data_IF_189957148518
#
_entry.id   IF_189957148518
#
_cell.length_a   1.000
_cell.length_b   1.000
_cell.length_c   1.000
_cell.angle_alpha   90.00
_cell.angle_beta   90.00
_cell.angle_gamma   90.00
#
_symmetry.space_group_name_H-M   'P 1'
#
loop_
_entity.id
_entity.type
_entity.pdbx_description
1 polymer ?
#
# COMPACT_ATOMS: atom_id res chain seq x y z
N UNK A 1 -8.00 -3.45 14.23
CA UNK A 1 -8.10 -2.69 12.94
C UNK A 1 -8.38 -4.04 11.98
N UNK A 2 -9.02 -3.57 11.16
CA UNK A 2 -9.51 -4.66 9.44
C UNK A 2 -8.26 -4.44 8.59
N UNK A 3 -7.85 -3.40 8.04
CA UNK A 3 -7.18 -2.95 7.28
C UNK A 3 -5.98 -2.52 7.80
N UNK A 4 -4.43 -2.96 7.13
CA UNK A 4 -3.37 -2.50 7.37
C UNK A 4 -2.88 -1.38 6.43
N UNK A 5 -2.29 -0.37 6.77
CA UNK A 5 -1.38 0.28 6.19
C UNK A 5 -0.35 0.63 6.53
N UNK A 6 1.03 0.75 5.45
CA UNK A 6 1.90 0.74 5.85
C UNK A 6 3.31 1.35 4.40
N UNK A 7 4.23 1.91 4.41
CA UNK A 7 5.08 2.30 3.17
C UNK A 7 6.32 1.45 3.05
N UNK A 8 6.01 0.72 1.58
CA UNK A 8 7.06 -0.19 1.84
C UNK A 8 7.96 0.20 0.68
N UNK A 9 8.16 1.39 0.35
CA UNK A 9 9.02 1.72 -0.43
C UNK A 9 8.98 2.89 -1.48
N UNK A 10 10.25 3.23 -2.18
CA UNK A 10 9.87 3.56 -3.39
C UNK A 10 10.44 3.35 -4.51
N UNK A 11 9.55 3.30 -5.69
CA UNK A 11 9.66 2.90 -7.16
C UNK A 11 10.01 3.88 -8.26
N UNK A 12 10.70 3.84 -9.38
CA UNK A 12 10.10 4.40 -10.51
C UNK A 12 9.36 4.10 -10.93
N UNK A 13 8.23 5.12 -11.59
CA UNK A 13 7.03 4.85 -11.87
C UNK A 13 6.91 3.81 -12.81
N UNK A 14 7.72 3.86 -14.15
CA UNK A 14 7.57 3.01 -14.96
C UNK A 14 7.81 1.67 -14.37
N UNK A 15 8.35 0.81 -13.15
CA UNK A 15 8.48 -0.15 -12.58
C UNK A 15 7.07 -0.32 -12.09
N UNK A 16 7.01 0.72 -10.74
CA UNK A 16 5.38 0.77 -10.04
C UNK A 16 4.37 0.43 -11.51
N UNK A 17 3.91 1.01 -12.44
CA UNK A 17 3.25 0.79 -13.26
C UNK A 17 3.66 -0.65 -13.86
N UNK A 18 4.36 -1.07 -14.79
CA UNK A 18 4.34 -2.47 -15.11
C UNK A 18 4.61 -3.27 -13.70
N UNK A 19 4.33 -3.37 -12.49
CA UNK A 19 3.77 -4.21 -11.32
C UNK A 19 2.51 -4.46 -11.34
N UNK A 20 2.00 -3.37 -11.30
CA UNK A 20 0.45 -2.87 -11.26
C UNK A 20 -0.35 -3.84 -12.47
N UNK A 21 0.46 -3.32 -14.18
CA UNK A 21 -0.15 -4.22 -15.13
C UNK A 21 -0.49 -5.80 -15.26
N UNK A 22 0.85 -5.94 -14.25
CA UNK A 22 0.93 -8.01 -13.68
C UNK A 22 -0.11 -7.87 -13.21
N UNK A 23 -0.44 -7.72 -11.64
CA UNK A 23 -1.54 -7.74 -11.00
C UNK A 23 -2.93 -7.82 -11.57
N UNK A 24 -3.05 -7.07 -12.70
CA UNK A 24 -4.11 -6.76 -12.99
C UNK A 24 -4.43 -8.12 -13.97
N UNK A 25 -3.39 -8.71 -14.71
CA UNK A 25 -3.33 -9.79 -15.62
C UNK A 25 -3.49 -11.13 -14.78
N UNK A 26 -2.64 -11.15 -13.38
CA UNK A 26 -2.42 -12.28 -12.56
C UNK A 26 -3.44 -11.90 -11.34
N UNK A 27 -4.32 -11.73 -11.16
CA UNK A 27 -5.36 -11.16 -9.56
C UNK A 27 -5.02 -12.14 -8.50
N UNK A 28 -3.87 -11.81 -8.23
CA UNK A 28 -3.62 -12.42 -6.75
C UNK A 28 -4.81 -12.27 -6.06
N UNK A 29 -5.72 -13.30 -5.65
CA UNK A 29 -6.82 -13.01 -5.16
C UNK A 29 -6.74 -12.20 -3.41
N UNK A 30 -5.85 -11.34 -3.61
CA UNK A 30 -5.63 -10.89 -2.23
C UNK A 30 -6.19 -9.02 -2.10
N UNK A 31 -6.78 -9.24 -1.20
CA UNK A 31 -7.56 -8.36 -0.60
C UNK A 31 -6.59 -7.03 -0.45
N UNK A 32 -4.91 -7.01 -1.21
CA UNK A 32 -4.13 -6.20 -1.18
C UNK A 32 -4.08 -5.42 -2.27
N UNK A 33 -3.53 -3.94 -2.18
CA UNK A 33 -3.57 -2.92 -3.13
C UNK A 33 -2.27 -1.87 -2.86
N UNK A 34 -1.42 -1.27 -3.90
CA UNK A 34 0.06 -0.85 -3.60
C UNK A 34 -0.58 0.23 -4.53
N UNK A 35 -0.53 1.23 -3.49
CA UNK A 35 -0.51 2.89 -3.36
C UNK A 35 0.29 3.87 -4.05
N UNK A 36 0.43 4.63 -4.95
CA UNK A 36 1.83 5.08 -5.52
C UNK A 36 1.43 6.15 -5.36
N UNK A 37 2.00 7.33 -4.82
CA UNK A 37 1.92 9.14 -4.69
C UNK A 37 3.49 9.76 -5.38
N UNK A 38 3.68 10.64 -5.91
CA UNK A 38 4.60 11.85 -5.86
C UNK A 38 5.08 12.64 -4.84
N UNK A 39 4.02 12.71 -4.05
CA UNK A 39 4.22 13.34 -2.52
C UNK A 39 4.41 12.62 -1.30
N UNK A 40 4.96 12.57 -0.52
CA UNK A 40 5.00 11.28 1.12
C UNK A 40 4.10 12.63 1.94
N UNK A 41 2.98 12.90 1.29
CA UNK A 41 2.14 13.16 2.05
C UNK A 41 0.48 12.51 3.24
N UNK A 42 -0.11 13.05 3.86
CA UNK A 42 -0.75 12.25 4.28
C UNK A 42 -2.59 12.44 3.20
N UNK A 43 -2.56 13.80 2.93
CA UNK A 43 -3.71 13.98 1.97
C UNK A 43 -3.26 13.33 0.26
N UNK A 44 -2.48 13.32 -0.03
CA UNK A 44 -2.06 12.42 -1.21
C UNK A 44 -2.00 11.32 -1.14
N UNK A 45 -2.01 10.32 0.03
CA UNK A 45 -2.44 8.95 0.08
C UNK A 45 -3.89 8.69 -0.06
N UNK A 46 -4.50 10.22 0.84
CA UNK A 46 -5.99 9.56 1.11
C UNK A 46 -6.45 9.75 -0.67
N UNK A 47 -5.94 10.55 -1.04
CA UNK A 47 -6.49 10.81 -2.52
C UNK A 47 -6.20 9.31 -3.02
N UNK A 48 -5.32 8.70 -3.29
CA UNK A 48 -4.98 7.01 -3.49
C UNK A 48 -5.86 5.92 -3.43
N UNK A 49 -6.81 6.10 -1.76
CA UNK A 49 -7.40 5.09 -1.40
C UNK A 49 -9.15 5.36 -2.06
N UNK A 50 -9.43 6.35 -2.07
CA UNK A 50 -10.91 6.31 -2.64
C UNK A 50 -11.16 5.93 -4.41
N UNK A 51 -10.42 5.50 -5.20
CA UNK A 51 -10.56 4.49 -5.98
C UNK A 51 -10.69 3.11 -5.53
N UNK A 52 -9.74 2.43 -4.95
CA UNK A 52 -9.54 1.08 -4.53
C UNK A 52 -10.56 0.57 -3.44
N UNK A 53 -11.10 2.06 -2.83
CA UNK A 53 -11.93 1.34 -1.64
C UNK A 53 -13.49 1.11 -2.35
N UNK A 54 -13.47 1.60 -3.81
CA UNK A 54 -14.77 1.37 -4.52
C UNK A 54 -14.21 -0.22 -5.19
N UNK A 55 -13.44 -0.31 -5.71
CA UNK A 55 -12.96 -1.90 -6.32
C UNK A 55 -13.29 -2.94 -5.34
N UNK A 56 -13.27 -2.94 -4.13
CA UNK A 56 -13.19 -4.04 -3.39
C UNK A 56 -14.20 -4.05 -2.17
N UNK A 57 -15.48 -2.88 -2.24
CA UNK A 57 -16.43 -2.42 -1.58
C UNK A 57 -15.70 -2.21 0.15
N UNK A 58 -14.88 -2.43 0.23
CA UNK A 58 -13.94 -1.95 1.56
C UNK A 58 -14.87 -0.27 2.12
N UNK A 59 -14.91 -0.55 3.48
CA UNK A 59 -15.54 0.88 4.13
C UNK A 59 -14.43 1.85 4.27
N UNK A 60 -14.81 2.82 3.23
CA UNK A 60 -13.38 4.22 3.15
C UNK A 60 -13.33 4.83 4.60
N UNK A 61 -14.04 4.94 5.68
CA UNK A 61 -14.01 5.78 6.84
C UNK A 61 -13.09 4.66 7.25
N UNK A 62 -12.84 3.40 7.64
CA UNK A 62 -12.36 2.62 8.59
C UNK A 62 -10.70 2.24 7.74
N UNK A 63 -10.46 2.49 6.35
CA UNK A 63 -9.66 2.70 5.26
C UNK A 63 -8.68 4.01 5.71
N UNK A 64 -9.25 4.88 5.62
CA UNK A 64 -8.90 6.26 5.93
C UNK A 64 -8.30 6.51 7.73
N UNK A 65 -9.16 5.82 8.22
CA UNK A 65 -9.02 6.20 9.93
C UNK A 65 -7.47 5.48 10.21
N UNK A 66 -7.58 4.11 9.14
CA UNK A 66 -5.89 3.34 9.24
C UNK A 66 -4.94 4.38 8.52
N UNK A 67 -4.57 4.81 7.77
CA UNK A 67 -4.14 5.73 6.88
C UNK A 67 -3.81 6.58 8.10
N UNK A 68 -5.07 7.56 8.74
CA UNK A 68 -4.71 8.48 9.69
C UNK A 68 -3.83 8.10 11.14
N UNK A 69 -4.24 6.71 11.22
CA UNK A 69 -3.90 6.05 12.52
C UNK A 69 -2.31 5.55 12.36
N UNK A 70 -1.86 5.46 11.25
CA UNK A 70 -0.54 4.99 10.61
C UNK A 70 0.51 6.14 10.42
N UNK A 71 -0.40 7.64 10.23
CA UNK A 71 0.53 8.50 10.28
C UNK A 71 0.88 9.36 11.15
N UNK A 72 0.04 9.01 12.46
CA UNK A 72 0.07 10.10 13.75
C UNK A 72 0.87 8.78 14.54
N UNK A 73 1.29 7.40 14.61
CA UNK A 73 1.84 6.78 15.15
C UNK A 73 3.53 6.47 14.70
N UNK A 74 3.33 7.14 13.18
CA UNK A 74 5.24 6.59 12.64
C UNK A 74 5.22 7.95 12.53
N UNK A 75 5.40 9.13 12.70
CA UNK A 75 6.10 10.39 12.34
C UNK A 75 8.24 10.10 11.76
N UNK A 76 8.74 9.37 12.61
CA UNK A 76 9.79 9.38 12.16
C UNK A 76 10.12 8.47 10.66
N UNK A 77 9.34 7.02 10.52
CA UNK A 77 9.18 6.53 9.16
C UNK A 77 8.90 7.57 7.96
N UNK A 78 7.92 8.39 8.31
CA UNK A 78 6.94 9.33 7.58
C UNK A 78 8.39 10.07 6.83
N UNK A 79 9.31 10.75 8.06
CA UNK A 79 10.28 11.34 7.79
C UNK A 79 11.29 11.07 6.97
N UNK A 80 11.72 9.96 7.52
CA UNK A 80 12.69 9.21 6.20
C UNK A 80 12.02 8.67 5.02
N UNK A 81 10.79 8.72 4.49
CA UNK A 81 10.77 8.33 3.63
C UNK A 81 10.21 9.80 2.46
N UNK A 82 9.88 10.45 3.19
CA UNK A 82 9.80 11.66 2.73
C UNK A 82 11.09 12.18 2.22
N UNK A 83 12.34 11.87 3.02
CA UNK A 83 13.67 12.40 2.37
C UNK A 83 14.17 11.44 1.42
N UNK A 84 13.94 10.18 1.65
CA UNK A 84 14.08 9.46 0.53
C UNK A 84 13.78 9.60 -1.03
N UNK A 85 12.21 9.98 -0.88
CA UNK A 85 11.67 10.51 -1.92
C UNK A 85 12.02 11.65 -2.50
N UNK A 86 12.47 12.50 -1.34
CA UNK A 86 13.58 13.47 -2.16
C UNK A 86 14.22 13.62 -3.50
N UNK A 87 15.18 11.98 -2.30
CA UNK A 87 16.61 11.79 -3.09
C UNK A 87 16.47 11.15 -4.26
N UNK A 88 15.41 10.60 -4.00
CA UNK A 88 15.64 9.84 -5.50
C UNK A 88 15.00 9.84 -6.88
N UNK A 89 14.58 11.71 -6.68
CA UNK A 89 14.24 12.29 -7.65
C UNK A 89 12.53 12.22 -8.33
N UNK A 90 12.52 12.76 -9.70
CA UNK A 90 11.19 13.20 -9.87
C UNK A 90 10.13 12.33 -10.08
N UNK A 91 11.47 11.19 -11.08
CA UNK A 91 10.38 10.18 -11.51
C UNK A 91 10.24 8.98 -10.86
N UNK A 92 10.14 9.10 -9.51
CA UNK A 92 9.78 8.04 -7.97
C UNK A 92 8.57 8.34 -7.86
N UNK A 93 7.73 7.49 -7.03
CA UNK A 93 7.20 7.37 -6.73
C UNK A 93 7.23 6.70 -5.09
N UNK A 94 6.81 7.18 -3.78
CA UNK A 94 6.71 6.64 -2.38
C UNK A 94 6.05 5.48 -3.05
N UNK A 95 5.76 4.08 -2.67
CA UNK A 95 4.96 3.05 -2.32
C UNK A 95 4.13 3.49 -1.45
N UNK A 96 3.07 2.50 -0.64
CA UNK A 96 2.17 1.77 0.08
C UNK A 96 1.78 0.73 0.29
N UNK A 97 1.53 0.40 1.10
CA UNK A 97 0.77 -0.65 0.81
C UNK A 97 -0.58 -1.00 1.66
N UNK A 98 -2.20 -1.08 1.36
CA UNK A 98 -3.20 -1.26 1.76
C UNK A 98 -4.11 -2.56 1.90
N UNK A 99 -3.85 -3.18 2.44
CA UNK A 99 -4.70 -4.45 2.99
C UNK A 99 -5.75 -4.73 3.88
N UNK A 100 -6.40 -5.83 3.84
CA UNK A 100 -6.80 -6.87 4.71
C UNK A 100 -6.25 -7.80 5.67
N UNK A 101 -6.21 -7.23 6.93
CA UNK A 101 -5.34 -8.00 7.66
C UNK A 101 -5.89 -9.68 7.47
N UNK A 102 -7.51 -9.98 7.35
CA UNK A 102 -7.46 -11.32 7.33
C UNK A 102 -7.59 -11.80 6.00
N UNK A 103 -7.29 -11.36 4.50
CA UNK A 103 -6.52 -11.77 3.67
C UNK A 103 -4.96 -12.16 3.34
N UNK A 104 -4.52 -11.06 4.53
CA UNK A 104 -3.04 -11.23 4.50
C UNK A 104 -2.99 -12.59 4.85
N UNK A 105 -3.29 -12.77 6.29
CA UNK A 105 -3.43 -13.89 7.37
C UNK A 105 -3.75 -15.50 6.84
N UNK A 106 -5.01 -15.49 5.64
CA UNK A 106 -4.78 -16.52 4.85
C UNK A 106 -4.32 -16.57 4.19
N UNK A 107 -3.46 -16.15 3.36
CA UNK A 107 -2.58 -15.93 2.64
C UNK A 107 -0.96 -16.56 2.94
N UNK A 108 -0.86 -15.77 4.06
CA UNK A 108 0.45 -16.35 4.55
C UNK A 108 0.28 -18.03 5.50
N UNK A 109 -0.84 -18.08 5.77
CA UNK A 109 -0.85 -19.59 6.13
C UNK A 109 -0.99 -20.68 4.84
N UNK A 110 -1.60 -19.79 3.69
CA UNK A 110 -1.62 -20.45 2.90
C UNK A 110 -0.23 -21.17 2.15
N UNK A 111 1.01 -20.00 2.56
CA UNK A 111 2.07 -20.08 1.79
C UNK A 111 2.97 -20.86 3.02
N UNK A 112 3.26 -20.90 4.10
CA UNK A 112 3.41 -21.89 4.93
C UNK A 112 2.63 -23.10 4.69
N UNK A 113 1.79 -23.40 4.57
CA UNK A 113 1.16 -24.81 4.33
C UNK A 113 1.64 -25.52 2.97
N UNK A 114 2.03 -24.87 1.92
CA UNK A 114 2.73 -24.96 0.53
C UNK A 114 4.22 -25.50 1.29
N UNK A 115 4.99 -24.68 2.14
CA UNK A 115 6.21 -24.90 2.85
C UNK A 115 6.06 -26.45 3.74
N UNK A 116 5.66 -26.27 4.16
CA UNK A 116 5.58 -27.63 5.62
C UNK A 116 5.35 -29.16 4.48
N UNK A 117 6.84 -29.59 4.20
CA UNK A 117 6.98 -31.22 4.21
C UNK A 117 7.68 -31.36 5.35
#
# INVERSE_FOLDING_TARGET
MKYTFDIVGISPVLQFFNHQQQNVQKPLYLAVEYLGTHICTLDAFIETVEPVTAKWGWDLDQVVDTVIQFWVNHSDSIQYWKARLSDAGQNNLVVARLADITALQAEFETLLDKNGY
#
